data_IF_008636031544
#
_entry.id   IF_008636031544
#
_cell.length_a   1.000
_cell.length_b   1.000
_cell.length_c   1.000
_cell.angle_alpha   90.00
_cell.angle_beta   90.00
_cell.angle_gamma   90.00
#
_symmetry.space_group_name_H-M   'P 1'
#
loop_
_entity.id
_entity.type
_entity.pdbx_description
1 polymer ?
#
# COMPACT_ATOMS: atom_id res chain seq x y z
N UNK A 1 4.60 -9.20 -27.81
CA UNK A 1 4.81 -9.79 -26.31
C UNK A 1 4.27 -8.51 -25.69
N UNK A 2 2.48 -8.26 -25.91
CA UNK A 2 2.24 -7.03 -25.39
C UNK A 2 1.42 -6.67 -24.62
N UNK A 3 0.23 -8.08 -24.62
CA UNK A 3 -0.35 -8.04 -23.37
C UNK A 3 -1.01 -7.46 -22.02
N UNK A 4 0.71 -8.42 -21.82
CA UNK A 4 0.51 -8.38 -19.87
C UNK A 4 0.97 -6.93 -19.44
N UNK A 5 1.87 -6.21 -20.23
CA UNK A 5 2.33 -4.54 -19.88
C UNK A 5 1.17 -3.98 -19.75
N UNK A 6 0.62 -4.17 -20.88
CA UNK A 6 -0.63 -3.02 -21.20
C UNK A 6 -1.34 -3.04 -19.82
N UNK A 7 -2.11 -4.48 -19.63
CA UNK A 7 -3.07 -4.73 -18.52
C UNK A 7 -2.69 -4.11 -17.43
N UNK A 8 -0.83 -4.47 -16.90
CA UNK A 8 -0.51 -4.26 -15.43
C UNK A 8 -0.39 -2.78 -15.38
N UNK A 9 0.06 -1.83 -16.70
CA UNK A 9 -0.31 -0.46 -16.86
C UNK A 9 -1.21 0.50 -16.38
N UNK A 10 -2.23 -0.04 -17.35
CA UNK A 10 -3.74 0.48 -17.15
C UNK A 10 -4.31 0.27 -15.54
N UNK A 11 -3.80 -1.24 -14.85
CA UNK A 11 -3.69 -1.95 -12.99
C UNK A 11 -3.27 -0.44 -12.51
N UNK A 12 -2.01 -0.31 -12.25
CA UNK A 12 -1.36 0.62 -11.37
C UNK A 12 -2.11 2.03 -11.37
N UNK A 13 -2.46 2.47 -12.87
CA UNK A 13 -2.88 4.01 -13.07
C UNK A 13 -4.31 4.23 -12.72
N UNK A 14 -5.11 2.95 -12.37
CA UNK A 14 -6.69 2.59 -11.38
C UNK A 14 -6.11 2.77 -10.02
N UNK A 15 -5.64 1.95 -9.50
CA UNK A 15 -4.84 1.74 -8.00
C UNK A 15 -4.59 3.06 -7.83
N UNK A 16 -3.61 3.78 -8.47
CA UNK A 16 -3.20 4.82 -8.47
C UNK A 16 -4.04 6.03 -7.96
N UNK A 17 -5.07 6.40 -8.89
CA UNK A 17 -6.19 7.01 -9.17
C UNK A 17 -7.23 6.69 -7.71
N UNK A 18 -7.31 5.50 -7.08
CA UNK A 18 -8.00 5.28 -6.25
C UNK A 18 -7.21 6.13 -4.98
N UNK A 19 -5.60 5.73 -4.63
CA UNK A 19 -5.30 6.64 -3.75
C UNK A 19 -5.23 7.94 -4.02
N UNK A 20 -5.12 8.46 -5.04
CA UNK A 20 -5.42 10.08 -5.19
C UNK A 20 -6.75 10.28 -4.89
N UNK A 21 -7.97 9.97 -5.51
CA UNK A 21 -9.43 10.26 -5.06
C UNK A 21 -9.27 10.15 -3.45
N UNK A 22 -9.09 8.95 -2.89
CA UNK A 22 -9.87 9.09 -1.46
C UNK A 22 -9.03 9.65 -0.60
N UNK A 23 -7.09 10.17 -0.93
CA UNK A 23 -7.10 11.08 -0.19
C UNK A 23 -7.46 12.68 -0.33
N UNK A 24 -8.00 13.07 -1.71
CA UNK A 24 -8.43 14.30 -1.81
C UNK A 24 -10.21 14.25 -1.47
N UNK A 25 -11.09 13.09 -1.21
CA UNK A 25 -12.18 13.22 -0.90
C UNK A 25 -11.83 13.93 0.43
N UNK A 26 -11.50 13.49 1.42
CA UNK A 26 -11.70 14.22 2.74
C UNK A 26 -11.45 14.85 3.42
N UNK A 27 -9.81 16.30 2.33
CA UNK A 27 -9.80 17.07 2.67
C UNK A 27 -10.47 18.31 1.77
N UNK A 28 -11.13 17.80 0.49
CA UNK A 28 -12.21 18.71 -0.09
C UNK A 28 -13.37 18.57 0.58
N UNK A 29 -13.93 17.70 1.36
CA UNK A 29 -15.31 17.68 2.15
C UNK A 29 -15.00 17.70 3.33
N UNK A 30 -14.02 17.43 3.87
CA UNK A 30 -13.81 17.84 5.98
C UNK A 30 -14.79 17.07 6.59
N UNK A 31 -15.37 16.21 6.31
CA UNK A 31 -16.50 15.56 7.12
C UNK A 31 -16.45 14.09 7.46
N UNK A 32 -16.65 13.89 8.64
CA UNK A 32 -16.76 12.40 9.03
C UNK A 32 -16.86 11.27 8.22
N UNK A 33 -18.12 11.27 7.13
CA UNK A 33 -18.36 10.64 6.29
C UNK A 33 -17.84 10.42 5.13
N UNK A 34 -16.95 11.31 4.65
CA UNK A 34 -15.65 11.70 3.52
C UNK A 34 -15.05 10.89 3.93
N UNK A 35 -14.55 11.40 5.20
CA UNK A 35 -12.84 10.67 6.00
C UNK A 35 -13.40 8.58 5.82
N UNK A 36 -14.41 8.60 6.44
CA UNK A 36 -14.07 6.94 6.47
C UNK A 36 -14.39 6.51 4.90
N UNK A 37 -15.08 6.61 4.19
CA UNK A 37 -15.37 6.85 2.52
C UNK A 37 -13.79 6.84 2.15
N UNK A 38 -12.95 8.12 2.40
CA UNK A 38 -11.52 8.00 1.72
C UNK A 38 -10.70 6.90 2.13
N UNK A 39 -10.36 6.61 3.62
CA UNK A 39 -9.94 5.78 4.08
C UNK A 39 -9.99 4.70 3.46
N UNK A 40 -11.61 4.11 3.38
CA UNK A 40 -11.99 2.62 2.66
C UNK A 40 -11.35 2.78 1.13
N UNK A 41 -11.43 3.55 0.35
CA UNK A 41 -10.47 3.80 -0.88
C UNK A 41 -9.48 3.86 -1.01
N UNK A 42 -8.48 4.25 -0.12
CA UNK A 42 -7.28 4.22 -0.32
C UNK A 42 -6.70 3.01 0.31
N UNK A 43 -7.87 2.22 1.17
CA UNK A 43 -7.05 0.98 1.72
C UNK A 43 -7.47 -0.08 0.58
N UNK A 44 -8.46 -0.09 -0.68
CA UNK A 44 -8.86 -0.55 -1.48
C UNK A 44 -7.55 -0.61 -2.66
N UNK A 45 -7.00 0.90 -2.41
CA UNK A 45 -5.95 1.39 -3.35
C UNK A 45 -4.67 0.76 -3.21
N UNK A 46 -3.93 1.08 -1.95
CA UNK A 46 -3.09 0.22 -1.24
C UNK A 46 -3.15 -1.09 -1.66
N UNK A 47 -3.89 -1.69 -1.10
CA UNK A 47 -4.40 -3.45 -0.81
C UNK A 47 -3.88 -4.23 -2.77
N UNK A 48 -5.20 -3.10 -3.55
CA UNK A 48 -4.88 -3.34 -5.36
C UNK A 48 -3.51 -3.20 -5.96
N UNK A 49 -2.33 -2.00 -4.97
CA UNK A 49 -1.47 -1.74 -5.53
C UNK A 49 -0.79 -2.62 -5.44
N UNK A 50 -0.30 -3.28 -4.31
CA UNK A 50 0.75 -4.54 -3.84
C UNK A 50 0.25 -5.61 -4.95
N UNK A 51 -0.68 -5.99 -5.58
CA UNK A 51 -1.63 -7.03 -6.21
C UNK A 51 -0.64 -6.64 -7.29
N UNK A 52 -0.93 -5.97 -7.99
CA UNK A 52 -0.57 -5.06 -9.41
C UNK A 52 0.79 -4.83 -9.51
N UNK A 53 1.88 -4.86 -7.90
CA UNK A 53 3.18 -4.81 -8.34
C UNK A 53 3.97 -6.45 -8.38
N UNK A 54 3.26 -7.03 -7.46
CA UNK A 54 3.32 -8.92 -7.63
C UNK A 54 3.29 -9.12 -9.06
N UNK A 55 2.37 -9.11 -9.63
CA UNK A 55 2.15 -8.76 -10.66
C UNK A 55 2.93 -8.53 -11.83
N UNK A 56 3.53 -7.67 -11.80
CA UNK A 56 4.75 -6.73 -12.55
C UNK A 56 6.40 -7.65 -12.25
N UNK A 57 6.72 -7.57 -11.12
CA UNK A 57 8.11 -7.41 -10.48
C UNK A 57 8.43 -9.41 -10.37
N UNK A 58 7.38 -10.04 -9.65
CA UNK A 58 7.13 -11.55 -9.52
C UNK A 58 8.05 -12.22 -8.33
N UNK A 59 7.45 -12.21 -7.35
CA UNK A 59 8.19 -13.10 -6.32
C UNK A 59 8.26 -12.11 -4.98
N UNK A 60 8.57 -11.01 -4.95
CA UNK A 60 8.60 -10.58 -3.84
C UNK A 60 7.52 -10.23 -3.27
N UNK A 61 6.35 -10.52 -2.94
CA UNK A 61 5.56 -10.83 -2.05
C UNK A 61 4.86 -9.27 -1.75
N UNK A 62 4.74 -8.18 -2.51
CA UNK A 62 4.25 -6.88 -2.23
C UNK A 62 2.87 -6.67 -2.06
N UNK A 63 2.19 -7.73 -2.36
CA UNK A 63 0.59 -8.25 -1.80
C UNK A 63 0.65 -7.98 -0.29
N UNK A 64 1.49 -9.02 0.13
CA UNK A 64 1.19 -9.19 1.90
C UNK A 64 1.71 -7.87 2.33
N UNK A 65 3.05 -7.04 1.80
CA UNK A 65 3.41 -5.81 2.02
C UNK A 65 2.66 -5.05 1.88
N UNK A 66 1.49 -4.56 1.11
CA UNK A 66 0.24 -3.20 1.21
C UNK A 66 -0.79 -3.54 1.45
N UNK A 67 -1.35 -4.90 1.70
CA UNK A 67 -2.07 -5.33 2.40
C UNK A 67 -1.97 -5.29 3.66
N UNK A 68 -0.68 -5.53 4.37
CA UNK A 68 -0.75 -5.06 5.98
C UNK A 68 -0.84 -3.75 6.27
N UNK A 69 -0.62 -2.79 4.88
CA UNK A 69 -0.54 -1.42 5.10
C UNK A 69 -2.24 -0.98 5.16
N UNK A 70 -3.11 -1.42 4.51
CA UNK A 70 -4.21 -1.43 4.47
C UNK A 70 -4.77 -2.14 5.55
N UNK A 71 -4.51 -3.09 6.33
CA UNK A 71 -5.37 -3.56 7.37
C UNK A 71 -4.84 -2.91 8.89
N UNK A 72 -3.92 -2.09 8.92
CA UNK A 72 -3.64 -0.65 9.88
C UNK A 72 -4.41 0.47 9.32
N UNK A 73 -4.83 0.32 8.06
CA UNK A 73 -5.62 2.29 7.86
C UNK A 73 -6.64 1.54 8.33
N UNK A 74 -7.34 0.80 8.37
CA UNK A 74 -8.54 -0.19 8.86
C UNK A 74 -8.76 0.04 9.82
N UNK A 75 -7.41 -0.40 10.92
CA UNK A 75 -7.79 -0.47 12.03
C UNK A 75 -7.51 0.70 12.90
N UNK A 76 -6.82 1.82 12.17
CA UNK A 76 -6.60 2.75 13.07
C UNK A 76 -7.73 3.54 12.67
N UNK A 77 -8.97 3.75 11.72
CA UNK A 77 -10.03 4.10 11.42
C UNK A 77 -11.03 3.36 12.13
N UNK A 78 -10.86 2.46 12.49
CA UNK A 78 -12.10 1.43 13.57
C UNK A 78 -11.54 1.55 14.98
N UNK A 79 -10.55 1.71 15.61
CA UNK A 79 -10.56 2.61 17.19
C UNK A 79 -11.19 3.97 17.26
N UNK A 80 -11.17 4.82 16.29
CA UNK A 80 -11.80 6.50 16.27
C UNK A 80 -13.18 6.01 15.82
N UNK A 81 -13.96 5.05 15.08
CA UNK A 81 -15.38 5.44 14.77
C UNK A 81 -15.57 4.58 16.33
N UNK A 82 -14.87 3.78 17.29
CA UNK A 82 -15.88 2.96 18.52
C UNK A 82 -14.45 2.79 19.27
N UNK A 83 -14.56 3.53 20.23
CA UNK A 83 -13.27 3.79 21.38
C UNK A 83 -13.44 2.76 22.42
N UNK A 84 -14.17 1.65 22.19
CA UNK A 84 -14.70 0.44 23.12
C UNK A 84 -13.56 -0.47 23.17
N UNK A 85 -13.56 -1.64 24.60
CA UNK A 85 -12.83 -2.61 24.63
C UNK A 85 -13.21 -3.65 23.37
N UNK A 86 -13.67 -3.96 23.08
CA UNK A 86 -13.81 -4.95 21.58
C UNK A 86 -13.17 -4.40 20.35
N UNK A 87 -12.99 -3.19 20.18
CA UNK A 87 -12.27 -2.79 18.89
C UNK A 87 -10.99 -1.91 19.18
N UNK A 88 -10.97 -2.33 20.59
CA UNK A 88 -9.18 -2.23 20.68
C UNK A 88 -8.45 -3.55 20.64
N UNK A 89 -9.37 -4.39 20.59
CA UNK A 89 -8.83 -5.70 20.85
C UNK A 89 -8.72 -6.50 19.37
N UNK A 90 -10.06 -5.69 18.59
CA UNK A 90 -9.96 -6.64 17.46
C UNK A 90 -8.91 -5.08 16.60
N UNK A 91 -8.52 -4.49 16.81
CA UNK A 91 -7.14 -3.56 16.31
C UNK A 91 -5.90 -4.04 16.96
N UNK A 92 -5.58 -5.29 18.08
CA UNK A 92 -4.79 -5.89 18.20
C UNK A 92 -4.50 -6.71 17.34
N UNK A 93 -5.41 -7.21 16.73
CA UNK A 93 -5.24 -8.59 15.50
C UNK A 93 -5.16 -7.98 14.60
N UNK A 94 -5.75 -7.06 14.08
CA UNK A 94 -5.42 -6.19 12.75
C UNK A 94 -3.77 -5.56 13.15
N UNK A 95 -3.72 -5.21 13.81
CA UNK A 95 -2.18 -4.78 14.17
C UNK A 95 -0.83 -5.94 13.94
N UNK A 96 -1.72 -6.69 14.10
CA UNK A 96 -0.54 -7.75 14.17
C UNK A 96 -0.54 -8.88 12.88
N UNK A 97 -1.61 -9.25 12.33
CA UNK A 97 -2.06 -9.19 10.74
C UNK A 97 -1.05 -8.21 9.77
N UNK A 98 -1.38 -6.92 10.20
CA UNK A 98 -0.23 -5.55 9.20
C UNK A 98 0.71 -5.85 9.54
N UNK A 99 1.39 -5.05 10.46
CA UNK A 99 2.65 -5.94 11.06
C UNK A 99 3.42 -6.90 10.11
N UNK A 100 2.75 -7.98 10.69
CA UNK A 100 3.26 -9.32 10.00
C UNK A 100 3.31 -8.84 8.75
N UNK A 101 1.82 -9.09 7.96
CA UNK A 101 2.04 -8.63 6.48
C UNK A 101 3.45 -7.70 5.69
N UNK A 102 3.29 -6.29 6.26
CA UNK A 102 4.47 -5.23 6.09
C UNK A 102 5.97 -6.32 6.35
N UNK A 103 6.06 -7.22 7.41
CA UNK A 103 7.48 -7.43 7.80
C UNK A 103 8.05 -8.65 6.80
N UNK A 104 7.02 -9.77 6.35
CA UNK A 104 7.39 -11.13 5.78
C UNK A 104 7.47 -10.31 4.10
N UNK A 105 6.75 -9.27 3.67
CA UNK A 105 6.58 -8.68 2.35
C UNK A 105 8.36 -8.02 2.67
N UNK A 106 8.72 -7.28 3.52
CA UNK A 106 9.76 -6.26 3.29
C UNK A 106 11.44 -7.71 3.18
N UNK A 107 10.97 -8.83 4.74
CA UNK A 107 12.08 -10.10 4.47
C UNK A 107 11.86 -10.47 3.28
N UNK A 108 11.17 -10.96 2.27
CA UNK A 108 10.84 -11.53 1.33
C UNK A 108 11.74 -10.80 0.03
N UNK A 109 10.64 -9.61 -0.25
CA UNK A 109 11.49 -8.21 -1.09
C UNK A 109 13.24 -8.23 -0.70
N UNK A 110 13.85 -8.11 0.37
CA UNK A 110 15.31 -8.27 0.92
C UNK A 110 15.60 -9.51 0.31
N UNK A 111 15.31 -10.30 0.52
CA UNK A 111 16.27 -11.86 0.63
C UNK A 111 16.00 -12.14 -1.04
N UNK A 112 15.35 -11.94 -2.16
CA UNK A 112 15.27 -11.80 -3.39
C UNK A 112 16.61 -10.97 -4.10
N UNK A 113 16.47 -9.76 -3.64
CA UNK A 113 17.54 -8.98 -3.95
C UNK A 113 18.99 -9.47 -4.30
N UNK A 114 18.88 -9.98 -2.59
CA UNK A 114 20.11 -10.31 -2.42
C UNK A 114 20.54 -12.19 -3.77
N UNK A 115 19.61 -13.05 -3.63
CA UNK A 115 19.48 -13.77 -4.69
C UNK A 115 19.90 -13.63 -5.81
N UNK A 116 19.42 -12.20 -6.60
CA UNK A 116 19.54 -11.30 -8.10
C UNK A 116 20.68 -10.93 -7.81
N UNK A 117 21.03 -10.34 -7.42
CA UNK A 117 22.47 -9.38 -7.06
C UNK A 117 23.84 -10.52 -7.58
N UNK A 118 23.45 -11.57 -6.34
CA UNK A 118 24.89 -13.15 -6.52
C UNK A 118 25.05 -13.14 -8.41
N UNK A 119 23.81 -13.15 -8.55
CA UNK A 119 23.81 -14.00 -10.06
C UNK A 119 24.33 -13.04 -11.00
N UNK A 120 23.96 -11.44 -11.02
CA UNK A 120 23.80 -10.78 -11.65
C UNK A 120 25.41 -9.66 -11.75
N UNK A 121 26.34 -9.65 -11.20
CA UNK A 121 27.46 -9.71 -10.96
C UNK A 121 28.02 -9.70 -12.39
N UNK A 122 28.08 -10.03 -13.57
CA UNK A 122 28.51 -10.63 -14.45
C UNK A 122 28.17 -9.92 -15.94
N UNK A 123 27.12 -8.63 -15.21
CA UNK A 123 26.76 -7.73 -16.56
C UNK A 123 26.72 -5.98 -16.12
N UNK A 124 26.66 -5.21 -16.78
CA UNK A 124 26.61 -3.84 -16.79
C UNK A 124 25.41 -3.35 -16.65
N UNK A 125 25.00 -2.33 -15.46
CA UNK A 125 23.95 -2.26 -14.79
C UNK A 125 23.27 -1.01 -15.97
N UNK A 126 22.62 -0.90 -16.86
CA UNK A 126 21.66 0.37 -17.08
C UNK A 126 20.69 0.02 -16.29
N UNK A 127 20.03 0.78 -15.30
CA UNK A 127 18.80 1.80 -14.67
C UNK A 127 17.80 1.11 -15.75
N UNK A 128 17.18 -0.61 -15.65
CA UNK A 128 16.01 -0.68 -16.40
C UNK A 128 14.95 -0.26 -15.90
N UNK A 129 14.12 0.44 -16.98
CA UNK A 129 12.85 1.24 -17.24
C UNK A 129 11.58 0.60 -15.39
N UNK A 130 11.88 -0.59 -15.29
CA UNK A 130 11.23 -1.54 -14.51
C UNK A 130 11.55 -0.92 -12.59
N UNK A 131 13.13 -0.11 -12.73
CA UNK A 131 13.20 -0.19 -11.20
C UNK A 131 12.83 1.84 -10.76
N UNK A 132 12.49 2.03 -11.83
CA UNK A 132 11.80 3.42 -11.60
C UNK A 132 10.75 3.50 -11.34
N UNK A 133 9.84 2.76 -12.08
CA UNK A 133 8.32 2.51 -11.55
C UNK A 133 8.01 2.02 -10.28
N UNK A 134 9.25 0.91 -9.72
CA UNK A 134 8.75 0.30 -8.45
C UNK A 134 9.19 1.74 -7.63
N UNK A 135 9.89 2.66 -7.62
CA UNK A 135 10.32 3.51 -6.47
C UNK A 135 9.38 4.50 -6.44
N UNK A 136 8.71 5.09 -7.63
CA UNK A 136 7.65 5.51 -7.50
C UNK A 136 6.28 4.81 -6.97
N UNK A 137 6.16 3.76 -7.85
CA UNK A 137 5.14 3.07 -6.99
C UNK A 137 5.01 3.22 -5.46
N UNK A 138 6.33 2.68 -5.04
CA UNK A 138 6.42 2.63 -3.13
C UNK A 138 6.69 3.99 -2.54
N UNK A 139 6.35 4.80 -3.90
CA UNK A 139 6.54 6.33 -2.92
C UNK A 139 4.46 6.52 -2.83
N UNK A 140 3.81 6.47 -4.30
CA UNK A 140 2.46 6.71 -4.15
C UNK A 140 1.74 5.91 -2.85
N UNK A 141 2.30 4.85 -2.98
CA UNK A 141 1.44 3.84 -1.26
C UNK A 141 2.03 4.16 -0.30
N UNK A 142 3.13 4.55 0.44
CA UNK A 142 3.70 5.18 1.31
C UNK A 142 3.18 6.97 1.28
N UNK A 143 2.86 7.44 0.85
CA UNK A 143 2.31 8.78 0.38
C UNK A 143 0.81 8.45 0.81
N UNK A 144 0.09 7.82 0.11
CA UNK A 144 -1.15 7.58 0.70
C UNK A 144 -1.43 7.15 1.89
N UNK A 145 -0.63 6.50 2.40
CA UNK A 145 -0.88 5.83 3.75
C UNK A 145 -0.73 6.97 4.98
N UNK A 146 0.31 7.35 5.01
CA UNK A 146 0.78 8.76 5.45
C UNK A 146 -0.14 9.78 5.45
N UNK A 147 -0.68 10.14 4.31
CA UNK A 147 -2.02 11.05 4.12
C UNK A 147 -3.06 11.11 5.38
N UNK A 148 -3.45 9.45 5.06
CA UNK A 148 -4.51 9.08 5.43
C UNK A 148 -4.26 8.99 7.13
N UNK A 149 -3.28 8.74 7.36
CA UNK A 149 -2.76 8.80 8.90
C UNK A 149 -3.05 10.38 9.66
N UNK A 150 -2.20 11.50 9.21
CA UNK A 150 -2.35 12.71 9.13
C UNK A 150 -3.83 13.09 8.96
N UNK A 151 -4.37 12.79 7.90
CA UNK A 151 -5.57 13.30 7.84
C UNK A 151 -6.77 13.06 9.11
N UNK A 152 -6.87 11.16 9.43
CA UNK A 152 -6.99 10.88 10.72
C UNK A 152 -7.37 11.44 11.92
N UNK A 153 -5.85 11.87 12.39
CA UNK A 153 -5.31 12.63 13.52
C UNK A 153 -5.51 14.02 13.37
N UNK A 154 -5.67 14.90 12.25
CA UNK A 154 -6.11 15.97 12.15
C UNK A 154 -7.57 16.02 12.42
N UNK A 155 -8.79 15.12 12.23
CA UNK A 155 -10.02 15.14 12.70
C UNK A 155 -10.66 14.92 13.83
N UNK A 156 -9.81 14.38 14.41
CA UNK A 156 -9.95 13.83 16.41
C UNK A 156 -9.24 15.11 17.27
N UNK A 157 -8.12 16.08 16.47
CA UNK A 157 -8.17 17.17 17.37
C UNK A 157 -8.78 18.19 17.94
#
# INVERSE_FOLDING_TARGET
>A
MDNKQNDSSSGIGLVAALIVTGVAIPLLFSNFVTMLVGTFIVAVGIAGFGIELDKIYGGKDYTSMFLGGAFLLIGIVSTILFPNIFTKLVLIILLEIGVFGLISGIVKSISQNSEIDDKKAKQPREMKKSSFFLIISIIVGMTGFIANVFTILAFFK
#
